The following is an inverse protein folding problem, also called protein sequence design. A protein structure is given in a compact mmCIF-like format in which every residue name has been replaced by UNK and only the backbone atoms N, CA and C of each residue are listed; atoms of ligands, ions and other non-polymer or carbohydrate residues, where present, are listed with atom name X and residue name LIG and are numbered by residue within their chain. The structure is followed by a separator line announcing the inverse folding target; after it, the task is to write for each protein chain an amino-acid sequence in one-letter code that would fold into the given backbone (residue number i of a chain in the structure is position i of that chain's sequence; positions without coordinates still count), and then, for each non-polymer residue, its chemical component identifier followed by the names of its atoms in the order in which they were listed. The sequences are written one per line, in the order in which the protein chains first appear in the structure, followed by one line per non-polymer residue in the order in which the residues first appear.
data_IF_607501788315
#
_entry.id   IF_607501788315
#
_cell.length_a   1.000
_cell.length_b   1.000
_cell.length_c   1.000
_cell.angle_alpha   90.00
_cell.angle_beta   90.00
_cell.angle_gamma   90.00
#
_symmetry.space_group_name_H-M   'P 1'
#
loop_
_entity.id
_entity.type
_entity.pdbx_description
1 polymer ?
#
# COMPACT_ATOMS: atom_id res chain seq x y z
N UNK A 1 31.76 0.60 -18.42
CA UNK A 1 30.86 -0.86 -18.54
C UNK A 1 29.82 -0.38 -19.31
N UNK A 2 29.45 -1.18 -20.08
CA UNK A 2 28.14 -0.68 -20.44
C UNK A 2 26.76 -1.79 -20.45
N UNK A 3 25.97 -1.20 -19.81
CA UNK A 3 24.93 -1.76 -19.43
C UNK A 3 24.22 -2.60 -20.56
N UNK A 4 23.81 -4.00 -19.73
CA UNK A 4 23.63 -4.75 -20.69
C UNK A 4 21.42 -4.65 -21.17
N UNK A 5 21.20 -4.95 -22.21
CA UNK A 5 19.27 -4.77 -22.27
C UNK A 5 18.90 -5.00 -21.28
N UNK A 6 19.16 -5.96 -20.39
CA UNK A 6 18.27 -6.46 -19.17
C UNK A 6 18.15 -5.49 -17.86
N UNK A 7 19.39 -4.92 -17.74
CA UNK A 7 19.86 -3.68 -16.96
C UNK A 7 18.71 -2.52 -17.23
N UNK A 8 18.96 -2.25 -18.36
CA UNK A 8 17.88 -1.16 -18.89
C UNK A 8 16.52 -1.18 -19.36
N UNK A 9 16.04 -2.58 -19.25
CA UNK A 9 14.49 -2.71 -19.75
C UNK A 9 14.18 -3.42 -17.77
N UNK A 10 15.30 -3.87 -16.69
CA UNK A 10 14.75 -3.73 -15.68
C UNK A 10 14.50 -2.47 -15.00
N UNK A 11 15.27 -1.58 -15.10
CA UNK A 11 15.13 -0.03 -14.30
C UNK A 11 14.10 0.73 -15.39
N UNK A 12 13.64 0.35 -16.30
CA UNK A 12 12.99 1.48 -16.93
C UNK A 12 11.24 0.63 -16.45
N UNK A 13 11.23 -0.81 -15.98
CA UNK A 13 10.41 -1.08 -15.54
C UNK A 13 9.76 -0.50 -14.40
N UNK A 14 11.25 -0.71 -13.49
CA UNK A 14 11.06 -0.23 -11.96
C UNK A 14 11.10 0.82 -11.94
N UNK A 15 11.34 1.55 -12.84
CA UNK A 15 10.92 3.40 -12.15
C UNK A 15 9.14 4.02 -13.14
N UNK A 16 9.34 3.12 -13.77
CA UNK A 16 7.76 3.24 -14.39
C UNK A 16 6.55 2.89 -13.40
N UNK A 17 7.09 1.64 -13.05
CA UNK A 17 6.28 0.98 -12.18
C UNK A 17 5.96 1.43 -11.01
N UNK A 18 6.86 2.00 -10.32
CA UNK A 18 6.86 3.03 -9.21
C UNK A 18 6.21 3.93 -9.14
N UNK A 19 6.85 5.10 -10.04
CA UNK A 19 5.89 5.96 -10.36
C UNK A 19 4.50 5.94 -10.30
N UNK A 20 4.08 5.00 -11.39
CA UNK A 20 2.54 4.23 -11.58
C UNK A 20 1.93 3.78 -10.44
N UNK A 21 2.49 3.24 -9.40
CA UNK A 21 1.97 2.49 -8.00
C UNK A 21 1.85 3.82 -7.34
N UNK A 22 2.83 4.67 -7.43
CA UNK A 22 2.98 5.67 -6.47
C UNK A 22 1.73 6.81 -6.46
N UNK A 23 1.74 6.64 -8.17
CA UNK A 23 0.31 7.71 -8.33
C UNK A 23 -1.08 7.43 -8.11
N UNK A 24 -1.24 5.57 -8.35
CA UNK A 24 -2.49 5.20 -7.57
C UNK A 24 -2.81 5.38 -6.35
N UNK A 25 -1.37 5.12 -5.24
CA UNK A 25 -1.10 5.10 -4.31
C UNK A 25 -2.30 6.15 -3.58
N UNK A 26 -1.08 7.73 -4.14
CA UNK A 26 -1.75 9.42 -4.08
C UNK A 26 -3.12 9.05 -4.44
N UNK A 27 -3.74 8.64 -5.84
CA UNK A 27 -5.48 8.72 -5.66
C UNK A 27 -6.17 8.17 -5.01
N UNK A 28 -6.10 6.60 -4.38
CA UNK A 28 -6.13 6.19 -3.50
C UNK A 28 -6.38 7.27 -2.15
N UNK A 29 -5.40 7.46 -1.76
CA UNK A 29 -5.47 8.53 -0.23
C UNK A 29 -6.22 9.71 -0.68
N UNK A 30 -6.46 10.31 -1.99
CA UNK A 30 -6.85 11.33 -1.78
C UNK A 30 -8.89 10.84 -1.45
N UNK A 31 -8.88 9.35 -2.37
CA UNK A 31 -10.26 9.38 -2.38
C UNK A 31 -10.57 8.91 -1.24
N UNK A 32 -9.49 8.69 0.09
CA UNK A 32 -9.89 8.10 1.20
C UNK A 32 -10.44 9.04 2.14
N UNK A 33 -9.44 10.20 2.05
CA UNK A 33 -10.09 11.20 2.65
C UNK A 33 -11.06 12.02 2.63
N UNK A 34 -11.27 11.62 0.76
CA UNK A 34 -13.01 12.50 0.87
C UNK A 34 -14.33 11.64 0.86
N UNK A 35 -13.82 10.14 0.86
CA UNK A 35 -14.60 9.08 1.32
C UNK A 35 -14.30 8.09 2.46
N UNK A 36 -14.31 8.88 3.97
CA UNK A 36 -13.95 7.99 5.15
C UNK A 36 -14.45 6.74 5.69
N UNK A 37 -14.27 5.94 5.47
CA UNK A 37 -14.55 5.03 6.02
C UNK A 37 -15.50 4.81 7.27
N UNK A 38 -16.48 3.90 7.40
CA UNK A 38 -17.19 3.63 8.31
C UNK A 38 -16.72 3.62 10.03
N UNK A 39 -16.57 4.35 10.64
CA UNK A 39 -15.88 4.10 11.96
C UNK A 39 -16.29 2.26 12.80
N UNK A 40 -15.27 1.44 12.49
CA UNK A 40 -15.16 0.55 13.02
C UNK A 40 -15.60 0.47 14.30
N UNK A 41 -16.59 -0.08 15.27
CA UNK A 41 -16.80 -0.82 16.32
C UNK A 41 -15.73 0.13 17.49
N UNK A 42 -15.99 0.60 18.41
CA UNK A 42 -14.82 1.05 19.19
C UNK A 42 -14.63 -0.10 19.97
N UNK A 43 -12.84 -0.23 20.32
CA UNK A 43 -12.29 -0.73 21.18
C UNK A 43 -11.66 -2.33 21.13
N UNK A 44 -11.42 -2.59 19.93
CA UNK A 44 -10.28 -3.78 19.91
C UNK A 44 -8.97 -3.14 19.66
N UNK A 45 -7.98 -3.73 20.16
CA UNK A 45 -6.67 -3.35 20.00
C UNK A 45 -5.80 -3.78 18.72
N UNK A 46 -6.82 -5.01 17.78
CA UNK A 46 -6.77 -5.13 16.20
C UNK A 46 -7.25 -4.46 15.75
N UNK A 47 -7.79 -3.41 16.19
CA UNK A 47 -8.52 -2.41 14.93
C UNK A 47 -7.36 -1.01 14.97
N UNK A 48 -6.94 -0.66 16.04
CA UNK A 48 -6.12 0.30 15.46
C UNK A 48 -4.94 0.07 15.50
N UNK A 49 -4.33 -1.25 15.81
CA UNK A 49 -2.99 -1.79 14.84
C UNK A 49 -3.57 -2.01 13.53
N UNK A 50 -4.43 -2.46 13.19
CA UNK A 50 -4.77 -2.48 11.51
C UNK A 50 -4.97 -0.95 11.10
N UNK A 51 -5.39 -0.11 11.52
CA UNK A 51 -5.20 1.18 11.20
C UNK A 51 -4.13 2.10 11.11
N UNK A 52 -3.29 1.57 12.17
CA UNK A 52 -1.89 2.32 12.17
C UNK A 52 -0.97 1.47 10.76
N UNK A 53 -1.21 0.22 10.72
CA UNK A 53 -0.25 -0.23 9.48
C UNK A 53 -0.87 0.10 8.24
N UNK A 54 -2.03 0.80 7.69
CA UNK A 54 -2.31 0.91 6.68
C UNK A 54 -2.06 2.36 6.63
N UNK A 55 -1.82 3.10 7.40
CA UNK A 55 -1.42 4.36 7.49
C UNK A 55 0.15 4.17 7.43
N UNK A 56 0.79 3.33 7.63
CA UNK A 56 2.24 3.33 7.54
C UNK A 56 2.64 3.05 6.74
N UNK A 57 1.78 1.82 5.43
CA UNK A 57 1.50 1.52 3.78
C UNK A 57 1.52 2.62 3.45
N UNK A 58 0.82 4.05 3.68
CA UNK A 58 0.63 4.92 2.67
C UNK A 58 1.84 6.14 2.22
N UNK A 59 2.54 6.34 4.34
CA UNK A 59 3.67 6.61 4.07
C UNK A 59 4.87 6.20 3.80
N UNK A 60 4.61 4.53 3.50
CA UNK A 60 6.10 3.88 3.24
C UNK A 60 6.33 3.77 1.57
N UNK A 61 5.18 3.36 0.80
CA UNK A 61 4.80 3.26 -0.31
C UNK A 61 4.99 4.81 -0.95
N UNK A 62 4.22 5.97 -0.64
CA UNK A 62 4.40 6.90 -0.87
C UNK A 62 5.60 7.63 -1.22
N UNK A 63 6.21 7.67 0.10
CA UNK A 63 7.83 8.03 0.98
C UNK A 63 8.95 7.38 -0.50
N UNK A 64 8.69 6.13 -0.59
CA UNK A 64 9.42 5.11 -1.80
C UNK A 64 9.32 5.44 -3.18
N UNK A 65 8.13 6.09 -3.63
CA UNK A 65 7.82 6.14 -5.05
C UNK A 65 8.54 7.65 -5.16
N UNK A 66 8.54 9.02 -4.26
CA UNK A 66 9.37 10.09 -4.42
C UNK A 66 11.00 9.89 -3.73
N UNK A 67 11.38 8.90 -2.84
CA UNK A 67 12.62 8.50 -3.60
C UNK A 67 13.45 8.44 -4.19
N UNK A 68 12.71 7.74 -4.88
CA UNK A 68 12.46 6.78 -6.33
C UNK A 68 13.19 7.92 -7.80
N UNK A 69 11.88 8.55 -7.24
CA UNK A 69 11.86 9.86 -8.53
C UNK A 69 12.97 10.80 -8.19
N UNK A 70 13.59 10.91 -6.67
CA UNK A 70 14.46 11.64 -6.93
C UNK A 70 15.69 11.18 -6.92
N UNK A 71 15.79 10.03 -6.63
CA UNK A 71 17.30 9.28 -6.96
C UNK A 71 17.60 8.84 -8.33
N UNK A 72 16.71 9.10 -9.38
CA UNK A 72 16.45 9.18 -10.70
C UNK A 72 16.81 10.34 -11.26
N UNK A 73 16.29 10.98 -11.23
CA UNK A 73 16.27 12.58 -11.71
C UNK A 73 16.99 13.77 -11.10
N UNK A 74 16.67 13.55 -10.27
CA UNK A 74 17.56 14.63 -9.14
C UNK A 74 18.39 14.54 -8.32
N UNK A 75 18.96 13.58 -7.55
CA UNK A 75 20.31 13.42 -6.34
C UNK A 75 20.11 11.75 -5.96
N UNK A 76 21.39 11.14 -6.77
CA UNK A 76 21.49 9.92 -6.16
C UNK A 76 21.64 9.71 -5.02
N UNK A 77 22.21 10.68 -4.32
CA UNK A 77 22.72 10.35 -2.74
C UNK A 77 21.72 9.85 -1.75
N UNK A 78 19.83 9.87 -2.66
CA UNK A 78 19.02 9.14 -1.42
C UNK A 78 19.02 7.62 -1.98
N UNK A 79 19.77 7.10 -2.96
CA UNK A 79 19.49 5.84 -3.29
C UNK A 79 19.49 5.24 -2.21
N UNK A 80 21.00 5.29 -1.04
CA UNK A 80 20.79 4.13 0.09
C UNK A 80 19.53 3.92 0.82
N UNK A 81 18.57 5.05 0.91
CA UNK A 81 17.57 4.74 1.54
C UNK A 81 15.90 4.40 0.91
N UNK A 82 16.43 4.60 -0.54
CA UNK A 82 15.48 4.35 -1.32
C UNK A 82 15.61 2.06 -1.14
N UNK A 83 16.76 1.78 -1.06
CA UNK A 83 16.92 0.53 -1.00
C UNK A 83 16.34 0.28 0.27
N UNK A 84 16.66 0.74 1.42
CA UNK A 84 16.50 0.56 2.88
C UNK A 84 14.83 0.40 2.89
N UNK A 85 14.05 1.71 2.73
CA UNK A 85 12.80 1.21 2.73
C UNK A 85 12.05 0.20 1.84
N UNK A 86 12.67 0.03 0.72
CA UNK A 86 12.21 -1.15 0.10
C UNK A 86 11.99 -2.59 0.35
N UNK A 87 13.11 -2.62 1.20
CA UNK A 87 13.50 -4.10 2.23
C UNK A 87 12.15 -3.89 3.46
N UNK A 88 11.86 -2.64 3.87
CA UNK A 88 10.90 -2.40 4.81
C UNK A 88 9.64 -2.67 4.45
N UNK A 89 9.33 -2.11 3.06
CA UNK A 89 7.89 -2.18 2.67
C UNK A 89 7.72 -3.82 2.26
N UNK A 90 8.55 -4.57 1.85
CA UNK A 90 8.62 -6.02 1.59
C UNK A 90 8.38 -6.68 3.00
N UNK A 91 8.88 -6.30 3.76
CA UNK A 91 8.72 -6.77 5.34
C UNK A 91 7.09 -6.47 5.71
N UNK A 92 6.72 -5.56 5.71
CA UNK A 92 5.25 -5.02 6.04
C UNK A 92 4.42 -5.63 4.69
N UNK A 93 4.30 -5.67 3.65
CA UNK A 93 3.99 -6.79 2.69
C UNK A 93 3.43 -8.11 3.53
N UNK A 94 4.82 -8.67 3.29
CA UNK A 94 4.65 -10.01 4.35
C UNK A 94 3.98 -10.65 5.38
N UNK A 95 4.11 -9.40 6.40
CA UNK A 95 3.14 -9.19 7.63
C UNK A 95 1.89 -8.93 7.40
N UNK A 96 1.54 -8.32 6.40
CA UNK A 96 0.14 -7.83 5.85
C UNK A 96 -0.55 -8.93 5.16
N UNK A 97 -0.12 -9.80 4.40
CA UNK A 97 -0.29 -11.14 3.77
C UNK A 97 -0.52 -11.97 4.61
N UNK A 98 0.16 -12.38 5.80
CA UNK A 98 0.43 -13.27 6.90
C UNK A 98 -1.05 -12.74 7.54
N UNK A 99 -1.53 -11.79 7.51
CA UNK A 99 -1.99 -11.03 8.74
C UNK A 99 -3.79 -11.64 7.68
N UNK A 100 -3.93 -11.34 6.39
CA UNK A 100 -4.77 -11.28 6.08
C UNK A 100 -5.22 -12.75 5.92
N UNK A 101 -4.07 -13.61 5.09
CA UNK A 101 -4.25 -15.26 5.24
C UNK A 101 -4.62 -15.84 6.46
N UNK A 102 -4.39 -15.37 7.72
CA UNK A 102 -4.75 -15.70 8.91
C UNK A 102 -6.75 -15.19 9.30
N UNK A 103 -6.71 -13.98 8.71
CA UNK A 103 -8.13 -13.92 8.76
C UNK A 103 -9.06 -14.56 8.05
N UNK A 104 -8.41 -14.73 6.91
CA UNK A 104 -9.35 -15.62 5.82
C UNK A 104 -9.40 -16.97 6.29
N UNK A 105 -8.30 -17.67 6.80
CA UNK A 105 -8.29 -19.32 7.00
C UNK A 105 -8.71 -19.59 8.33
N UNK A 106 -8.18 -19.10 9.12
CA UNK A 106 -8.23 -19.20 10.85
C UNK A 106 -9.49 -18.54 11.28
N UNK A 107 -9.60 -16.99 11.15
CA UNK A 107 -10.24 -16.30 11.80
C UNK A 107 -11.82 -16.46 11.04
N UNK A 108 -11.74 -16.83 9.97
CA UNK A 108 -12.90 -16.98 9.02
C UNK A 108 -13.69 -15.73 9.06
N UNK A 109 -13.08 -14.46 9.45
CA UNK A 109 -13.58 -13.23 9.24
C UNK A 109 -13.96 -12.23 7.57
N UNK A 110 -15.02 -11.33 7.87
CA UNK A 110 -15.20 -11.08 6.80
C UNK A 110 -14.36 -9.85 6.23
N UNK A 111 -13.13 -9.82 6.89
CA UNK A 111 -12.12 -9.07 6.67
C UNK A 111 -11.51 -8.55 5.13
N UNK A 112 -11.45 -9.59 3.90
CA UNK A 112 -10.92 -10.03 3.25
C UNK A 112 -12.17 -9.75 1.99
N UNK A 113 -13.37 -9.89 2.49
CA UNK A 113 -14.32 -9.73 1.70
C UNK A 113 -14.77 -8.38 1.59
N UNK A 114 -14.08 -7.32 2.34
CA UNK A 114 -14.69 -5.73 2.97
C UNK A 114 -13.94 -5.39 2.02
N UNK A 115 -12.45 -5.94 2.05
CA UNK A 115 -11.66 -5.07 0.58
C UNK A 115 -12.05 -5.59 -0.52
N UNK A 116 -12.38 -6.89 -0.62
CA UNK A 116 -12.48 -7.35 -2.38
C UNK A 116 -14.38 -6.94 -2.85
N UNK A 117 -14.96 -7.09 -2.17
CA UNK A 117 -16.87 -6.16 -2.16
C UNK A 117 -16.74 -5.40 -1.24
N UNK A 118 -17.28 -3.90 -1.55
CA UNK A 118 -17.71 -3.61 -0.94
C UNK A 118 -19.23 -3.82 -0.94
N UNK A 119 -19.54 -4.42 0.49
CA UNK A 119 -21.28 -4.49 0.32
C UNK A 119 -22.17 -3.57 0.52
N UNK A 120 -22.73 -2.83 -0.36
CA UNK A 120 -23.21 -1.50 -0.37
C UNK A 120 -24.76 -1.92 0.52
N UNK A 121 -24.80 -1.75 1.20
CA UNK A 121 -26.20 -2.38 2.01
C UNK A 121 -27.06 -1.08 1.40
N UNK A 122 -28.15 -2.00 0.44
CA UNK A 122 -29.05 -1.03 -0.24
C UNK A 122 -29.95 -1.38 1.04
N UNK A 123 -30.32 -0.08 1.65
CA UNK A 123 -31.13 0.10 2.72
C UNK A 123 -32.38 -0.24 2.09
N UNK A 124 -33.17 -1.28 2.46
CA UNK A 124 -34.17 -1.12 2.17
C UNK A 124 -35.43 0.12 3.31
N UNK A 125 -35.46 0.63 2.33
CA UNK A 125 -36.04 1.30 3.14
C UNK A 125 -37.48 1.16 2.40
N UNK A 126 -38.70 1.02 2.61
CA UNK A 126 -39.79 0.64 2.57
C UNK A 126 -40.71 1.68 2.04
N UNK A 127 -41.29 2.02 0.85
CA UNK A 127 -42.49 2.49 0.92
C UNK A 127 -43.42 1.65 -0.43
#
# INVERSE_FOLDING_TARGET
MTPSSWDVVQHQLHNYAGIGIGLLMGVRLVLRIFQPPEPAAPGTWTGRIATALHHAFYAAIIGQACMGVVASYFWFGIAPYHVIGSKIILAMVALHLAAAAWHTLVARDETVDRMLLPHRKRSAKNV
#
